data_IF_091098746792
#
_entry.id   IF_091098746792
#
_cell.length_a   1.000
_cell.length_b   1.000
_cell.length_c   1.000
_cell.angle_alpha   90.00
_cell.angle_beta   90.00
_cell.angle_gamma   90.00
#
_symmetry.space_group_name_H-M   'P 1'
#
loop_
_entity.id
_entity.type
_entity.pdbx_description
1 polymer ?
#
# COMPACT_ATOMS: atom_id res chain seq x y z
N UNK A 1 9.96 5.68 -5.91
CA UNK A 1 11.00 5.04 -5.99
C UNK A 1 11.53 3.57 -6.21
N UNK A 2 12.83 3.53 -7.26
CA UNK A 2 13.08 1.60 -8.36
C UNK A 2 14.15 1.65 -7.11
N UNK A 3 13.77 0.24 -7.04
CA UNK A 3 15.20 -0.54 -6.49
C UNK A 3 15.60 -1.58 -7.45
N UNK A 4 16.76 -1.68 -7.10
CA UNK A 4 17.84 -2.66 -8.04
C UNK A 4 16.64 -3.97 -8.99
N UNK A 5 16.63 -4.17 -9.65
CA UNK A 5 16.22 -5.08 -10.93
C UNK A 5 16.45 -6.67 -10.12
N UNK A 6 17.44 -6.82 -9.90
CA UNK A 6 17.92 -8.21 -9.64
C UNK A 6 17.74 -8.52 -8.35
N UNK A 7 17.26 -7.93 -7.69
CA UNK A 7 16.65 -8.38 -5.90
C UNK A 7 15.36 -8.69 -6.37
N UNK A 8 15.22 -7.87 -7.75
CA UNK A 8 13.23 -8.78 -7.50
C UNK A 8 12.20 -7.33 -6.54
N UNK A 9 10.97 -7.31 -6.64
CA UNK A 9 10.34 -6.82 -5.34
C UNK A 9 10.48 -7.04 -4.11
N UNK A 10 9.96 -6.10 -3.20
CA UNK A 10 9.63 -6.07 -1.83
C UNK A 10 8.07 -6.91 -1.71
N UNK A 11 8.97 -8.23 -0.61
CA UNK A 11 7.10 -8.80 -0.05
C UNK A 11 7.57 -9.41 1.45
N UNK A 12 6.47 -8.78 2.20
CA UNK A 12 6.23 -8.72 3.30
C UNK A 12 5.34 -10.21 3.43
N UNK A 13 5.39 -10.90 4.15
CA UNK A 13 4.36 -12.12 4.67
C UNK A 13 2.81 -11.61 4.92
N UNK A 14 2.70 -10.18 5.51
CA UNK A 14 1.56 -9.93 6.05
C UNK A 14 0.18 -9.67 4.38
N UNK A 15 1.31 -9.12 3.60
CA UNK A 15 0.64 -8.95 2.59
C UNK A 15 -0.01 -10.03 1.22
N UNK A 16 0.55 -11.33 1.63
CA UNK A 16 0.25 -12.65 1.38
C UNK A 16 -0.37 -13.84 1.67
N UNK A 17 -0.60 -12.85 3.11
CA UNK A 17 -1.73 -13.98 4.17
C UNK A 17 -3.22 -14.82 2.75
N UNK A 18 -3.33 -15.60 3.23
CA UNK A 18 -4.74 -16.19 2.57
C UNK A 18 -5.74 -16.08 3.30
N UNK A 19 -6.90 -15.53 3.14
CA UNK A 19 -8.45 -15.17 3.58
C UNK A 19 -8.77 -14.37 2.91
N UNK A 20 -10.63 -14.66 3.42
CA UNK A 20 -11.29 -13.23 2.89
C UNK A 20 -11.82 -12.14 4.09
N UNK A 21 -11.71 -11.20 3.41
CA UNK A 21 -11.73 -9.89 4.76
C UNK A 21 -10.59 -8.86 3.92
N UNK A 22 -11.17 -7.70 5.19
CA UNK A 22 -10.08 -6.62 4.89
C UNK A 22 -8.62 -7.00 5.73
N UNK A 23 -7.77 -7.14 5.53
CA UNK A 23 -6.28 -7.44 5.51
C UNK A 23 -5.70 -6.27 6.27
N UNK A 24 -5.47 -5.94 7.84
CA UNK A 24 -4.18 -4.85 7.99
C UNK A 24 -3.51 -5.12 7.32
N UNK A 25 -2.39 -4.05 7.33
CA UNK A 25 -1.23 -3.90 6.63
C UNK A 25 -0.65 -2.88 7.07
N UNK A 26 0.29 -3.28 8.07
CA UNK A 26 1.72 -2.26 8.48
C UNK A 26 2.63 -1.70 7.65
N UNK A 27 3.51 -3.00 6.53
CA UNK A 27 3.79 -2.85 5.99
C UNK A 27 4.03 -1.77 4.81
N UNK A 28 4.08 -0.39 4.82
CA UNK A 28 3.81 0.32 3.48
C UNK A 28 5.20 0.08 2.59
N UNK A 29 5.88 -0.79 2.72
CA UNK A 29 7.46 -0.78 1.69
C UNK A 29 6.42 -1.85 0.84
N UNK A 30 5.40 -2.85 0.93
CA UNK A 30 5.28 -4.23 0.37
C UNK A 30 4.76 -3.57 -1.20
N UNK A 31 5.57 -4.25 -2.29
CA UNK A 31 4.81 -3.92 -3.96
C UNK A 31 3.55 -4.78 -3.68
N UNK A 32 2.73 -4.22 -4.49
CA UNK A 32 1.44 -4.88 -5.30
C UNK A 32 1.63 -5.95 -6.18
N UNK A 33 1.42 -6.80 -6.13
CA UNK A 33 1.73 -8.25 -6.65
C UNK A 33 0.29 -8.34 -7.73
N UNK A 34 0.51 -8.97 -9.09
CA UNK A 34 -0.72 -9.27 -9.53
C UNK A 34 -1.49 -10.47 -9.20
N UNK A 35 -1.19 -10.84 -8.12
CA UNK A 35 -2.40 -11.79 -7.76
C UNK A 35 -2.90 -11.58 -6.50
N UNK A 36 -2.74 -9.91 -6.08
CA UNK A 36 -3.26 -9.02 -5.20
C UNK A 36 -4.50 -8.12 -5.85
N UNK A 37 -4.67 -8.42 -7.06
CA UNK A 37 -6.03 -8.06 -7.58
C UNK A 37 -7.21 -8.33 -7.08
N UNK A 38 -8.18 -7.17 -6.99
CA UNK A 38 -9.60 -7.50 -6.43
C UNK A 38 -9.44 -7.47 -4.91
N UNK A 39 -8.55 -7.61 -4.13
CA UNK A 39 -7.89 -7.75 -2.68
C UNK A 39 -8.23 -6.55 -2.29
N UNK A 40 -9.26 -6.39 -0.84
CA UNK A 40 -9.04 -5.56 -0.42
C UNK A 40 -7.96 -4.93 1.08
N UNK A 41 -7.31 -3.81 1.43
CA UNK A 41 -6.55 -3.47 2.24
C UNK A 41 -6.79 -2.31 3.12
N UNK A 42 -6.38 -2.37 4.42
CA UNK A 42 -6.22 -1.53 5.44
C UNK A 42 -4.92 -1.12 5.54
N UNK A 43 -4.71 -0.04 5.00
CA UNK A 43 -3.10 0.70 4.97
C UNK A 43 -2.89 1.15 6.30
N UNK A 44 -2.28 0.95 7.09
CA UNK A 44 -1.68 2.30 8.06
C UNK A 44 -0.98 3.18 7.78
N UNK A 45 -1.67 4.72 8.34
CA UNK A 45 -0.77 5.67 8.17
C UNK A 45 -0.20 6.11 9.18
N UNK A 46 0.31 5.77 10.50
CA UNK A 46 0.65 6.14 10.68
C UNK A 46 -0.30 6.67 12.44
N UNK A 47 -1.57 6.75 11.84
CA UNK A 47 -2.39 7.01 12.84
C UNK A 47 -4.08 6.42 12.63
N UNK A 48 -4.40 6.41 11.40
CA UNK A 48 -5.32 5.25 11.40
C UNK A 48 -5.16 4.37 10.30
N UNK A 49 -6.10 3.46 9.74
CA UNK A 49 -5.88 2.63 8.64
C UNK A 49 -6.68 3.25 7.72
N UNK A 50 -6.05 3.09 6.07
CA UNK A 50 -7.11 3.89 5.00
C UNK A 50 -7.19 2.27 4.62
N UNK A 51 -8.61 2.42 4.27
CA UNK A 51 -9.16 1.13 2.81
C UNK A 51 -8.80 1.22 1.48
N UNK A 52 -8.15 0.85 0.98
CA UNK A 52 -8.02 0.40 -0.19
C UNK A 52 -8.08 -0.63 -0.97
N UNK A 53 -8.55 -0.84 -1.89
CA UNK A 53 -8.77 -1.58 -3.20
C UNK A 53 -7.88 -2.01 -4.04
N UNK A 54 -6.96 -2.89 -4.30
CA UNK A 54 -6.25 -3.70 -5.65
C UNK A 54 -7.20 -3.25 -6.74
N UNK A 55 -6.46 -2.63 -8.03
CA UNK A 55 -6.70 -2.66 -9.31
C UNK A 55 -6.08 -3.26 -9.85
N UNK A 56 -5.76 -3.54 -11.27
CA UNK A 56 -4.67 -3.75 -12.48
C UNK A 56 -3.79 -2.93 -12.69
N UNK A 57 -4.57 -1.17 -12.38
CA UNK A 57 -3.16 -0.50 -12.66
C UNK A 57 -2.44 0.02 -11.61
N UNK A 58 -3.04 -0.51 -10.26
CA UNK A 58 -1.80 -0.68 -9.20
C UNK A 58 -0.95 -1.55 -8.80
N UNK A 59 -0.52 -2.69 -9.53
CA UNK A 59 0.26 -2.87 -10.31
C UNK A 59 1.65 -2.64 -10.31
N UNK A 60 2.45 -3.32 -9.35
CA UNK A 60 4.02 -2.57 -9.61
C UNK A 60 4.63 -1.20 -8.71
N UNK A 61 3.26 -0.81 -8.01
CA UNK A 61 3.17 0.27 -7.00
C UNK A 61 3.35 -0.14 -5.59
N UNK A 62 3.73 0.50 -4.57
CA UNK A 62 3.95 -0.03 -3.20
C UNK A 62 3.00 0.59 -2.51
N UNK A 63 2.19 -0.29 -1.29
CA UNK A 63 0.93 0.21 -0.55
C UNK A 63 1.08 2.23 0.00
N UNK A 64 2.41 1.76 0.32
CA UNK A 64 2.71 3.47 1.27
C UNK A 64 2.17 4.33 0.16
N UNK A 65 1.86 4.50 -0.96
CA UNK A 65 1.94 4.95 -1.82
C UNK A 65 0.42 5.54 -2.08
N UNK A 66 -0.55 4.84 -1.94
CA UNK A 66 -1.80 5.15 -1.35
C UNK A 66 -2.24 5.71 -0.01
N UNK A 67 -1.65 5.90 1.19
CA UNK A 67 -1.37 5.95 2.05
C UNK A 67 -1.05 7.56 2.66
N UNK A 68 -1.42 8.20 2.83
CA UNK A 68 -0.50 9.87 3.32
C UNK A 68 -0.79 10.10 4.44
N UNK A 69 0.60 10.31 4.76
CA UNK A 69 1.09 10.54 6.18
C UNK A 69 0.98 12.12 6.56
N UNK A 70 1.32 12.49 6.00
CA UNK A 70 0.79 14.61 6.32
C UNK A 70 -0.52 14.83 5.58
N UNK A 71 -1.14 15.64 6.19
CA UNK A 71 -1.86 16.62 6.12
C UNK A 71 -1.52 17.58 4.79
N UNK A 72 -2.27 17.27 3.79
CA UNK A 72 -1.93 18.25 2.68
C UNK A 72 -1.85 19.96 3.33
N UNK A 73 -0.46 20.21 2.88
CA UNK A 73 -0.44 21.78 3.50
C UNK A 73 -1.01 23.03 2.81
N UNK A 74 -1.68 23.79 3.11
CA UNK A 74 -2.93 24.85 3.01
C UNK A 74 -2.41 26.18 3.45
N UNK A 75 -1.69 26.80 2.66
CA UNK A 75 -1.15 27.90 3.37
C UNK A 75 -2.23 28.90 3.44
N UNK A 76 -2.77 29.37 4.60
CA UNK A 76 -3.75 30.12 4.70
C UNK A 76 -3.25 31.42 4.07
N UNK A 77 -3.71 32.70 3.32
CA UNK A 77 -3.52 33.64 2.97
C UNK A 77 -4.30 34.59 4.26
N UNK A 78 -3.71 35.66 5.06
CA UNK A 78 -4.24 35.94 5.78
C UNK A 78 -5.00 37.28 5.19
#
# INVERSE_FOLDING_TARGET
MTRSTWKGPVIRKESLTRGKGFKTLWSRDSTILPSLVNKQYKIFNGKRFIRFRVTEETIGHKFGEFASTRKKLIFKRR
#
